data_IF_003107194690
#
_entry.id   IF_003107194690
#
_cell.length_a   1.000
_cell.length_b   1.000
_cell.length_c   1.000
_cell.angle_alpha   90.00
_cell.angle_beta   90.00
_cell.angle_gamma   90.00
#
_symmetry.space_group_name_H-M   'P 1'
#
loop_
_entity.id
_entity.type
_entity.pdbx_description
1 polymer ?
#
# COMPACT_ATOMS: atom_id res chain seq x y z
N UNK A 1 9.97 -11.84 -10.17
CA UNK A 1 10.21 -12.41 -9.30
C UNK A 1 9.23 -13.54 -8.47
N UNK A 2 9.70 -14.48 -8.11
CA UNK A 2 8.37 -15.48 -7.71
C UNK A 2 9.16 -16.57 -6.89
N UNK A 3 8.37 -17.56 -6.09
CA UNK A 3 9.42 -18.96 -6.50
C UNK A 3 7.95 -20.12 -7.31
N UNK A 4 9.19 -20.93 -8.03
CA UNK A 4 8.34 -21.46 -9.42
C UNK A 4 7.87 -22.92 -8.52
N UNK A 5 8.35 -23.06 -7.57
CA UNK A 5 7.87 -24.34 -6.95
C UNK A 5 6.60 -24.74 -5.98
N UNK A 6 6.05 -23.26 -5.82
CA UNK A 6 4.85 -22.95 -4.79
C UNK A 6 3.84 -23.41 -5.77
N UNK A 7 2.31 -24.38 -5.63
CA UNK A 7 1.46 -24.39 -6.68
C UNK A 7 0.41 -23.59 -5.76
N UNK A 8 -0.09 -23.07 -6.90
CA UNK A 8 -1.82 -22.49 -6.66
C UNK A 8 -1.76 -21.15 -6.77
N UNK A 9 -2.96 -20.47 -6.65
CA UNK A 9 -2.87 -19.14 -7.03
C UNK A 9 -2.01 -17.92 -6.28
N UNK A 10 -1.58 -17.34 -7.04
CA UNK A 10 -0.47 -16.01 -6.05
C UNK A 10 -1.40 -14.81 -6.82
N UNK A 11 -1.21 -13.96 -5.68
CA UNK A 11 -1.34 -12.45 -5.71
C UNK A 11 -0.05 -11.85 -6.68
N UNK A 12 -0.89 -11.11 -7.69
CA UNK A 12 0.18 -10.58 -8.73
C UNK A 12 0.66 -8.62 -8.08
N UNK A 13 1.78 -8.70 -8.43
CA UNK A 13 2.52 -7.08 -7.93
C UNK A 13 3.03 -6.26 -9.27
N UNK A 14 2.50 -5.43 -9.84
CA UNK A 14 3.17 -4.72 -11.29
C UNK A 14 3.67 -3.99 -10.25
N UNK A 15 5.16 -3.38 -10.53
CA UNK A 15 6.34 -2.65 -10.19
C UNK A 15 7.29 -1.93 -11.32
N UNK A 16 7.15 -0.42 -11.37
CA UNK A 16 8.29 0.13 -12.18
C UNK A 16 8.39 1.16 -11.48
N UNK A 17 9.48 2.09 -12.42
CA UNK A 17 10.25 3.05 -11.67
C UNK A 17 10.59 3.62 -13.23
N UNK A 18 10.66 4.95 -12.91
CA UNK A 18 11.40 5.54 -13.77
C UNK A 18 10.61 6.33 -15.01
N UNK A 19 9.71 7.16 -14.81
CA UNK A 19 8.92 7.70 -15.54
C UNK A 19 9.30 8.98 -16.01
N UNK A 20 9.60 9.50 -14.25
CA UNK A 20 10.76 10.87 -14.49
C UNK A 20 12.51 10.94 -14.87
N UNK A 21 12.79 11.29 -15.83
CA UNK A 21 14.25 10.93 -15.81
C UNK A 21 15.47 11.68 -14.48
N UNK A 22 15.17 12.54 -13.98
CA UNK A 22 16.05 13.19 -12.54
C UNK A 22 15.16 12.92 -11.58
N UNK A 23 14.54 11.92 -11.38
CA UNK A 23 14.09 11.26 -10.15
C UNK A 23 14.53 10.15 -9.78
N UNK A 24 15.72 10.33 -9.14
CA UNK A 24 17.01 9.37 -8.79
C UNK A 24 16.46 8.27 -7.35
N UNK A 25 15.40 9.03 -6.45
CA UNK A 25 15.36 8.46 -5.53
C UNK A 25 13.91 7.75 -5.33
N UNK A 26 13.49 7.64 -6.45
CA UNK A 26 12.27 6.90 -6.75
C UNK A 26 12.60 5.86 -7.17
N UNK A 27 14.01 5.58 -8.05
CA UNK A 27 14.97 4.39 -8.51
C UNK A 27 15.53 3.53 -6.91
N UNK A 28 15.97 4.59 -6.29
CA UNK A 28 16.58 3.94 -4.99
C UNK A 28 15.26 3.41 -4.35
N UNK A 29 14.35 3.83 -4.10
CA UNK A 29 13.51 3.29 -3.44
C UNK A 29 12.58 1.72 -4.33
N UNK A 30 12.59 2.25 -5.96
CA UNK A 30 12.17 1.12 -6.33
C UNK A 30 13.18 -0.28 -6.44
N UNK A 31 14.83 -0.26 -5.92
CA UNK A 31 15.58 -0.73 -5.86
C UNK A 31 15.85 -1.56 -4.43
N UNK A 32 15.76 -0.86 -3.46
CA UNK A 32 15.08 -1.29 -2.27
C UNK A 32 14.34 -2.72 -1.73
N UNK A 33 13.09 -2.18 -2.65
CA UNK A 33 11.85 -3.03 -3.09
C UNK A 33 12.71 -4.98 -3.26
N UNK A 34 13.01 -4.39 -4.78
CA UNK A 34 13.71 -5.87 -5.68
C UNK A 34 14.54 -6.27 -4.88
N UNK A 35 15.65 -5.70 -3.84
CA UNK A 35 16.88 -6.04 -3.34
C UNK A 35 16.16 -6.85 -1.60
N UNK A 36 15.09 -6.20 -1.03
CA UNK A 36 14.28 -6.71 -0.20
C UNK A 36 14.09 -8.46 -0.72
N UNK A 37 13.14 -8.00 -1.79
CA UNK A 37 12.17 -9.16 -2.69
C UNK A 37 13.23 -10.15 -3.12
N UNK A 38 14.52 -10.11 -3.33
CA UNK A 38 15.64 -11.27 -3.53
C UNK A 38 16.54 -11.42 -2.71
N UNK A 39 16.23 -10.89 -1.73
CA UNK A 39 16.94 -11.58 -0.47
C UNK A 39 16.64 -13.07 0.76
N UNK A 40 17.19 -13.53 1.68
CA UNK A 40 17.19 -14.19 2.41
C UNK A 40 15.94 -13.63 3.60
N UNK A 41 15.17 -12.95 3.41
CA UNK A 41 14.31 -12.41 4.71
C UNK A 41 13.22 -12.75 4.15
N UNK A 42 12.74 -14.02 5.66
CA UNK A 42 12.13 -14.63 6.24
C UNK A 42 10.69 -14.06 5.07
N UNK A 43 10.42 -12.94 5.42
CA UNK A 43 9.04 -12.36 5.18
C UNK A 43 9.25 -12.31 3.65
N UNK A 44 10.24 -11.99 2.77
CA UNK A 44 10.49 -11.75 1.00
C UNK A 44 10.68 -13.20 0.47
N UNK A 45 11.17 -14.42 1.44
CA UNK A 45 10.82 -15.61 1.04
C UNK A 45 9.43 -16.44 1.23
N UNK A 46 8.33 -15.45 2.35
CA UNK A 46 7.32 -15.76 2.47
C UNK A 46 6.67 -15.28 1.25
N UNK A 47 6.67 -14.42 0.63
CA UNK A 47 6.56 -13.42 -0.23
C UNK A 47 6.03 -13.86 -1.95
N UNK A 48 7.62 -14.50 -2.04
CA UNK A 48 7.90 -15.71 -3.32
C UNK A 48 7.24 -16.78 -3.68
N UNK A 49 6.63 -17.10 -2.37
CA UNK A 49 5.27 -17.89 -2.40
C UNK A 49 4.14 -17.70 -2.36
N UNK A 50 3.58 -16.98 -2.50
CA UNK A 50 2.20 -16.48 -2.51
C UNK A 50 1.81 -14.99 -3.17
N UNK A 51 2.92 -14.13 -3.70
CA UNK A 51 3.29 -13.19 -5.10
C UNK A 51 3.51 -13.44 -5.75
N UNK A 52 3.82 -13.09 -7.54
CA UNK A 52 4.23 -12.98 -8.36
C UNK A 52 4.02 -11.29 -8.64
N UNK A 53 6.08 -10.88 -8.68
CA UNK A 53 6.41 -9.76 -8.94
C UNK A 53 6.54 -9.25 -10.09
N UNK A 54 6.20 -8.34 -10.62
CA UNK A 54 6.37 -8.00 -12.79
C UNK A 54 7.23 -6.42 -12.33
N UNK A 55 8.83 -6.65 -12.14
CA UNK A 55 9.40 -5.85 -12.21
C UNK A 55 9.84 -5.09 -13.77
N UNK A 56 9.42 -3.55 -13.63
CA UNK A 56 9.94 -2.70 -14.86
C UNK A 56 10.83 -1.85 -14.32
N UNK A 57 12.07 -1.75 -14.52
CA UNK A 57 13.33 -1.09 -13.88
C UNK A 57 13.55 0.28 -14.06
N UNK A 58 13.10 0.40 -15.76
CA UNK A 58 13.20 1.77 -16.06
C UNK A 58 12.43 1.94 -17.31
N UNK A 59 10.74 2.51 -17.12
CA UNK A 59 9.76 2.62 -18.28
C UNK A 59 10.32 3.80 -19.52
N UNK A 60 11.15 4.72 -18.90
CA UNK A 60 11.38 5.69 -20.08
C UNK A 60 13.25 5.94 -19.73
N UNK A 61 13.81 4.56 -21.23
CA UNK A 61 15.21 4.52 -21.00
C UNK A 61 15.76 5.44 -21.73
N UNK A 62 15.31 6.04 -23.23
CA UNK A 62 15.34 6.84 -23.51
C UNK A 62 15.65 8.14 -23.08
N UNK A 63 14.40 8.85 -22.45
CA UNK A 63 14.54 9.94 -21.37
C UNK A 63 15.70 9.65 -20.64
N UNK A 64 15.83 8.49 -19.97
CA UNK A 64 16.93 8.67 -18.95
C UNK A 64 18.44 8.74 -19.82
N UNK A 65 18.82 8.00 -20.70
CA UNK A 65 20.01 8.14 -21.98
C UNK A 65 19.94 9.81 -22.35
N UNK A 66 18.98 10.08 -22.19
CA UNK A 66 19.23 11.65 -23.06
C UNK A 66 19.05 13.11 -21.80
N UNK A 67 18.56 12.90 -20.63
CA UNK A 67 18.43 13.63 -19.65
C UNK A 67 17.12 14.46 -19.91
N UNK A 68 16.49 14.14 -20.41
CA UNK A 68 15.02 14.89 -20.72
C UNK A 68 13.82 15.54 -19.89
N UNK A 69 14.54 15.15 -18.13
CA UNK A 69 13.76 15.90 -17.24
C UNK A 69 12.47 14.96 -17.05
N UNK A 70 11.15 15.25 -17.58
CA UNK A 70 10.22 14.43 -17.06
C UNK A 70 9.38 13.68 -18.69
N UNK A 71 10.38 13.85 -19.76
CA UNK A 71 9.45 13.62 -20.47
C UNK A 71 10.10 12.62 -21.16
N UNK A 72 10.57 11.90 -22.70
CA UNK A 72 11.39 11.42 -23.58
C UNK A 72 11.47 11.62 -24.82
N UNK A 73 12.86 11.76 -25.66
CA UNK A 73 13.00 12.40 -27.09
C UNK A 73 11.49 11.68 -28.21
N UNK A 74 11.36 10.35 -27.87
CA UNK A 74 10.46 9.66 -28.41
C UNK A 74 8.83 10.41 -28.53
N UNK A 75 8.77 10.40 -27.22
CA UNK A 75 7.57 11.58 -26.79
C UNK A 75 7.62 12.94 -27.69
N UNK A 76 8.31 13.89 -27.31
CA UNK A 76 8.37 15.23 -27.91
C UNK A 76 8.48 14.66 -29.80
N UNK A 77 9.34 14.04 -29.96
CA UNK A 77 9.23 13.69 -31.78
C UNK A 77 7.53 13.60 -32.57
N UNK A 78 7.12 12.72 -31.48
CA UNK A 78 5.73 12.26 -31.92
C UNK A 78 4.73 12.90 -31.11
N UNK A 79 4.78 14.17 -30.75
CA UNK A 79 3.88 15.18 -30.40
C UNK A 79 3.16 14.82 -29.09
N UNK A 80 3.33 14.07 -28.37
CA UNK A 80 2.83 13.30 -27.40
C UNK A 80 3.13 14.51 -25.86
N UNK A 81 3.68 15.59 -26.25
CA UNK A 81 3.89 16.40 -24.71
C UNK A 81 5.58 16.22 -24.15
N UNK A 82 5.83 16.39 -22.93
CA UNK A 82 7.16 16.65 -22.23
C UNK A 82 6.79 15.57 -20.89
N UNK A 83 5.50 15.02 -20.57
CA UNK A 83 5.91 14.20 -19.32
C UNK A 83 5.26 12.83 -19.88
N UNK A 84 6.40 11.81 -19.20
CA UNK A 84 5.93 10.60 -18.99
C UNK A 84 5.33 9.79 -18.68
N UNK A 85 5.00 10.21 -17.67
CA UNK A 85 3.15 10.37 -16.78
C UNK A 85 1.61 10.71 -17.21
N UNK A 86 1.80 11.28 -18.59
CA UNK A 86 0.85 11.22 -19.20
C UNK A 86 0.82 10.68 -20.76
N UNK A 87 1.64 9.41 -20.53
CA UNK A 87 1.24 8.89 -22.10
C UNK A 87 1.01 7.47 -22.07
N UNK A 88 0.71 6.99 -21.15
CA UNK A 88 0.06 5.64 -20.17
C UNK A 88 -0.85 5.14 -21.16
N UNK A 89 -1.92 5.70 -21.36
CA UNK A 89 -3.50 5.64 -22.46
C UNK A 89 -3.27 5.49 -24.15
N UNK A 90 -1.71 5.80 -23.91
CA UNK A 90 -1.69 6.04 -26.08
C UNK A 90 -1.49 4.86 -26.48
N UNK A 91 -1.62 3.61 -26.03
CA UNK A 91 -0.90 2.12 -26.59
C UNK A 91 -1.65 2.44 -28.12
N UNK A 92 -0.82 1.59 -29.08
CA UNK A 92 -1.24 1.40 -30.44
C UNK A 92 -1.48 3.33 -31.39
N UNK A 93 -1.09 4.17 -30.49
CA UNK A 93 -0.97 5.96 -31.08
C UNK A 93 0.14 5.76 -31.69
N UNK A 94 1.40 4.88 -31.50
CA UNK A 94 2.59 5.58 -32.26
C UNK A 94 4.04 5.64 -31.29
N UNK A 95 3.35 5.64 -30.18
CA UNK A 95 4.72 5.97 -29.04
C UNK A 95 5.07 4.42 -28.51
N UNK A 96 6.45 3.33 -29.60
CA UNK A 96 6.41 2.64 -29.64
C UNK A 96 7.08 1.97 -28.62
N UNK A 97 7.87 2.63 -27.11
CA UNK A 97 8.42 2.33 -26.09
C UNK A 97 6.98 2.47 -25.00
N UNK A 98 5.74 3.15 -24.88
CA UNK A 98 4.65 2.91 -24.11
C UNK A 98 3.90 1.64 -24.69
N UNK A 99 3.87 1.40 -25.90
CA UNK A 99 3.33 0.16 -27.08
C UNK A 99 3.91 -1.45 -26.54
N UNK A 100 5.32 -0.95 -26.20
CA UNK A 100 6.22 -2.28 -25.92
C UNK A 100 6.10 -2.69 -24.83
N UNK A 101 6.10 -1.64 -23.40
CA UNK A 101 5.69 -1.75 -22.24
C UNK A 101 4.15 -2.29 -21.84
N UNK A 102 3.12 -1.81 -22.29
CA UNK A 102 2.10 -1.77 -21.41
C UNK A 102 1.43 -3.39 -22.38
N UNK A 103 1.71 -3.70 -23.83
CA UNK A 103 1.57 -5.10 -24.28
C UNK A 103 2.42 -6.14 -23.34
N UNK A 104 3.48 -5.93 -23.14
CA UNK A 104 4.62 -6.72 -22.11
C UNK A 104 3.81 -6.83 -20.66
N UNK A 105 3.15 -5.50 -19.85
CA UNK A 105 2.44 -5.84 -18.84
C UNK A 105 1.25 -6.50 -18.59
N UNK A 106 0.32 -6.76 -19.69
CA UNK A 106 -0.76 -6.83 -20.07
C UNK A 106 -0.53 -8.52 -20.38
N UNK A 107 0.58 -9.17 -21.32
CA UNK A 107 0.82 -10.27 -21.62
C UNK A 107 1.35 -10.87 -20.23
N UNK A 108 2.14 -10.78 -19.49
CA UNK A 108 3.10 -10.80 -18.16
C UNK A 108 2.06 -11.23 -17.33
N UNK A 109 1.12 -10.25 -16.69
CA UNK A 109 -0.10 -10.14 -15.66
C UNK A 109 -1.20 -10.52 -16.14
N UNK A 110 -1.64 -10.93 -17.55
CA UNK A 110 -3.72 -11.42 -18.23
C UNK A 110 -3.94 -10.23 -17.97
N UNK A 111 -2.88 -8.62 -17.64
CA UNK A 111 -4.04 -7.81 -17.38
C UNK A 111 -4.95 -7.39 -16.02
N UNK A 112 -4.54 -8.25 -14.94
CA UNK A 112 -5.06 -8.82 -13.84
C UNK A 112 -4.08 -8.81 -12.76
N UNK A 113 -3.84 -7.60 -11.80
CA UNK A 113 -2.73 -7.38 -10.93
C UNK A 113 -3.70 -7.12 -9.30
N UNK A 114 -3.29 -7.38 -8.06
CA UNK A 114 -3.53 -6.81 -7.06
C UNK A 114 -3.27 -5.48 -6.38
N UNK A 115 -1.79 -5.48 -7.10
CA UNK A 115 -1.18 -4.22 -6.46
C UNK A 115 -0.23 -3.73 -7.78
N UNK A 116 -0.23 -2.33 -7.29
CA UNK A 116 0.54 -1.67 -8.78
C UNK A 116 1.53 -0.43 -8.14
N UNK A 117 2.52 -0.11 -8.62
CA UNK A 117 3.64 0.96 -7.85
C UNK A 117 4.03 1.33 -9.02
N UNK A 118 4.40 2.72 -8.92
CA UNK A 118 5.02 3.52 -10.01
C UNK A 118 6.13 4.38 -8.89
N UNK A 119 6.69 3.95 -8.96
CA UNK A 119 8.04 5.04 -7.92
C UNK A 119 8.50 5.98 -8.79
N UNK A 120 8.37 7.12 -8.03
CA UNK A 120 9.05 8.15 -8.40
C UNK A 120 9.54 9.11 -7.44
N UNK A 121 10.41 10.48 -7.63
CA UNK A 121 11.03 11.33 -6.57
C UNK A 121 10.44 12.64 -6.70
N UNK A 122 10.29 13.04 -5.47
CA UNK A 122 9.98 14.71 -5.34
C UNK A 122 10.80 15.27 -4.33
N UNK A 123 9.73 16.57 -3.82
CA UNK A 123 10.60 17.49 -2.64
C UNK A 123 10.55 16.65 -1.17
N UNK A 124 9.79 15.61 -1.14
CA UNK A 124 9.30 15.30 0.06
C UNK A 124 8.70 13.57 0.16
N UNK A 125 8.68 12.77 1.01
CA UNK A 125 8.67 11.54 0.88
C UNK A 125 6.75 11.57 1.39
N UNK A 126 6.28 11.28 0.44
CA UNK A 126 4.60 10.75 0.56
C UNK A 126 4.16 9.73 0.08
N UNK A 127 3.05 9.27 -0.97
CA UNK A 127 2.60 8.12 -1.54
C UNK A 127 1.08 8.87 -2.31
N UNK A 128 0.95 9.09 -3.36
CA UNK A 128 -0.42 9.08 -3.93
C UNK A 128 -1.14 7.84 -4.04
N UNK A 129 -2.47 7.74 -3.53
CA UNK A 129 -3.73 6.95 -3.61
C UNK A 129 -4.24 7.71 -4.33
N UNK A 130 -5.89 7.17 -4.89
CA UNK A 130 -6.56 7.31 -5.25
C UNK A 130 -7.75 7.64 -4.03
N UNK A 131 -8.59 8.50 -3.79
CA UNK A 131 -9.31 8.76 -2.63
C UNK A 131 -10.11 7.78 -2.23
N UNK A 132 -10.71 6.56 -3.05
CA UNK A 132 -11.20 5.48 -3.38
C UNK A 132 -10.84 4.19 -2.85
N UNK A 133 -9.19 4.82 -2.64
CA UNK A 133 -8.38 3.26 -2.06
C UNK A 133 -7.83 3.74 -0.59
N UNK A 134 -8.32 5.14 0.18
CA UNK A 134 -8.02 5.52 1.61
C UNK A 134 -8.12 4.83 2.55
N UNK A 135 -8.71 3.90 2.47
CA UNK A 135 -9.60 2.47 3.76
C UNK A 135 -8.73 1.24 2.87
N UNK A 136 -8.14 1.46 2.02
CA UNK A 136 -7.06 0.07 1.84
C UNK A 136 -6.32 -0.58 2.90
N UNK A 137 -6.29 -1.60 3.12
CA UNK A 137 -5.29 -2.23 4.07
C UNK A 137 -4.25 -1.98 4.13
N UNK A 138 -3.79 -2.47 2.69
CA UNK A 138 -2.08 -1.50 2.47
C UNK A 138 -1.84 -0.52 2.90
N UNK A 139 -2.61 0.43 2.69
CA UNK A 139 -2.52 2.26 3.06
C UNK A 139 -2.47 2.06 4.65
N UNK A 140 -2.72 1.97 5.40
CA UNK A 140 -2.87 0.91 6.94
C UNK A 140 -1.34 0.56 7.46
N UNK A 141 -1.79 -0.13 6.72
CA UNK A 141 0.03 -1.31 7.11
C UNK A 141 1.17 -0.28 6.80
N UNK A 142 1.49 0.33 5.32
CA UNK A 142 1.86 0.90 5.56
C UNK A 142 2.62 2.38 6.40
N UNK A 143 1.19 3.03 6.45
CA UNK A 143 1.51 4.29 7.35
C UNK A 143 2.55 3.70 8.40
N UNK A 144 1.57 2.72 9.45
CA UNK A 144 2.22 2.18 10.46
C UNK A 144 3.90 1.95 10.54
N UNK A 145 4.32 1.42 9.23
CA UNK A 145 5.58 1.05 9.34
C UNK A 145 6.25 2.04 8.70
N UNK A 146 5.77 3.54 7.94
CA UNK A 146 6.44 4.60 7.83
C UNK A 146 5.49 5.84 8.24
N UNK A 147 5.39 5.49 9.38
CA UNK A 147 4.71 7.06 9.98
C UNK A 147 4.97 8.70 9.53
N UNK A 148 6.44 8.89 8.82
CA UNK A 148 6.77 9.88 8.15
C UNK A 148 5.69 10.19 6.66
N UNK A 149 5.44 9.29 6.08
CA UNK A 149 5.40 9.02 4.82
C UNK A 149 4.24 8.72 4.73
N UNK A 150 3.26 10.44 4.32
CA UNK A 150 1.77 9.94 5.04
C UNK A 150 1.26 10.19 3.23
N UNK A 151 0.03 9.03 2.99
CA UNK A 151 -0.82 8.98 1.88
C UNK A 151 -1.60 10.30 1.07
N UNK A 152 -1.04 10.63 0.03
CA UNK A 152 -1.73 12.15 -0.35
C UNK A 152 -3.36 11.28 -1.29
N UNK A 153 -4.07 12.09 -1.16
CA UNK A 153 -5.56 11.57 -1.75
C UNK A 153 -5.45 12.20 -2.80
N UNK A 154 -4.88 12.03 -4.08
CA UNK A 154 -5.61 12.77 -5.33
C UNK A 154 -5.98 11.68 -6.44
N UNK A 155 -6.97 11.87 -6.90
CA UNK A 155 -7.26 11.16 -7.78
C UNK A 155 -6.77 11.15 -9.64
N UNK A 156 -5.29 12.09 -9.66
CA UNK A 156 -4.83 12.03 -10.89
C UNK A 156 -5.26 12.24 -12.15
N UNK A 157 -4.77 12.28 -12.77
CA UNK A 157 -5.04 12.40 -14.73
C UNK A 157 -5.23 10.71 -15.26
N UNK A 158 -5.99 10.78 -15.83
CA UNK A 158 -6.08 9.51 -16.19
C UNK A 158 -5.04 8.67 -17.08
N UNK A 159 -4.22 9.39 -17.75
CA UNK A 159 -3.38 9.18 -18.75
C UNK A 159 -1.97 9.02 -17.31
N UNK A 160 -1.58 9.45 -16.55
CA UNK A 160 -1.02 8.57 -15.49
C UNK A 160 -0.24 7.08 -15.47
N UNK A 161 0.25 6.58 -14.89
CA UNK A 161 0.86 5.24 -15.12
C UNK A 161 0.54 4.43 -13.80
N UNK A 162 -0.25 5.64 -12.38
CA UNK A 162 -0.57 4.35 -11.68
C UNK A 162 -2.50 4.70 -11.70
N UNK A 163 -2.77 5.58 -12.09
CA UNK A 163 -4.44 5.84 -13.01
C UNK A 163 -4.49 4.60 -14.06
N UNK A 164 -3.69 4.19 -14.84
CA UNK A 164 -4.09 3.40 -16.79
C UNK A 164 -3.71 1.81 -15.36
N UNK A 165 -3.02 1.51 -14.46
CA UNK A 165 -3.48 0.13 -14.24
C UNK A 165 -4.89 0.20 -13.25
N UNK A 166 -5.50 0.51 -12.55
CA UNK A 166 -6.82 0.87 -12.22
C UNK A 166 -7.67 0.58 -13.01
N UNK A 167 -7.78 0.39 -14.00
CA UNK A 167 -8.44 0.78 -15.12
C UNK A 167 -8.99 -1.08 -16.14
N UNK A 168 -9.83 -1.48 -16.56
CA UNK A 168 -10.03 -2.66 -17.37
C UNK A 168 -9.39 -2.50 -18.51
N UNK A 169 -9.46 -1.36 -19.18
CA UNK A 169 -8.58 -1.01 -20.50
C UNK A 169 -7.12 -0.89 -19.79
N UNK A 170 -6.54 -1.39 -18.60
CA UNK A 170 -5.04 -1.22 -18.07
C UNK A 170 -4.69 -2.68 -17.40
N UNK A 171 -4.62 -2.69 -16.17
CA UNK A 171 -4.60 -4.17 -15.59
C UNK A 171 -5.41 -4.42 -14.74
N UNK A 172 -6.32 -3.77 -14.56
CA UNK A 172 -7.85 -4.27 -13.60
C UNK A 172 -7.05 -4.24 -12.14
N UNK A 173 -6.12 -3.39 -11.91
CA UNK A 173 -5.71 -3.26 -10.29
C UNK A 173 -6.58 -2.57 -9.36
N UNK A 174 -6.80 -3.77 -8.30
CA UNK A 174 -7.23 -3.24 -6.71
C UNK A 174 -6.61 -1.83 -6.05
N UNK A 175 -5.19 -2.19 -6.11
CA UNK A 175 -4.64 -1.11 -5.96
C UNK A 175 -3.26 -0.49 -6.35
N UNK A 176 -2.98 0.91 -6.68
CA UNK A 176 -2.12 1.41 -7.08
C UNK A 176 -1.81 2.52 -6.33
N UNK A 177 -0.15 2.77 -5.93
CA UNK A 177 0.14 3.99 -5.65
C UNK A 177 1.02 4.58 -6.81
N UNK A 178 1.39 6.00 -6.15
CA UNK A 178 2.59 6.41 -6.90
C UNK A 178 3.69 6.78 -5.33
N UNK A 179 4.51 6.50 -5.12
CA UNK A 179 5.53 6.25 -4.31
C UNK A 179 6.10 7.90 -4.49
N UNK A 180 6.48 8.61 -3.92
CA UNK A 180 6.89 10.34 -4.02
C UNK A 180 7.96 10.28 -3.44
N UNK A 181 9.25 9.91 -3.44
CA UNK A 181 10.38 9.39 -2.63
C UNK A 181 11.36 10.96 -2.44
N UNK A 182 11.91 11.55 -1.51
CA UNK A 182 12.56 13.15 -1.48
C UNK A 182 13.69 12.90 -2.22
N UNK A 183 14.02 13.90 -3.09
CA UNK A 183 15.38 13.60 -3.87
C UNK A 183 16.57 14.43 -3.44
N UNK A 184 16.11 15.60 -2.50
CA UNK A 184 17.17 16.28 -1.55
C UNK A 184 17.65 15.85 -0.31
N UNK A 185 17.21 15.08 0.07
CA UNK A 185 17.51 14.91 1.87
C UNK A 185 17.49 13.25 2.04
N UNK A 186 18.15 12.66 3.05
CA UNK A 186 18.37 11.45 3.58
C UNK A 186 19.65 10.69 2.23
N UNK A 187 19.59 9.34 2.85
CA UNK A 187 20.82 8.98 2.73
C UNK A 187 20.35 8.16 1.36
N UNK A 188 21.05 7.29 0.45
CA UNK A 188 20.84 6.46 -0.52
C UNK A 188 20.15 4.85 0.05
N UNK A 189 20.83 4.95 1.19
CA UNK A 189 20.15 3.50 2.02
C UNK A 189 19.34 3.97 2.60
N UNK A 190 18.90 5.21 3.15
CA UNK A 190 17.60 5.60 3.61
C UNK A 190 16.23 5.36 2.48
N UNK A 191 16.73 5.18 1.28
CA UNK A 191 15.91 5.09 0.08
C UNK A 191 15.41 3.64 -0.19
N UNK A 192 16.54 2.88 0.00
CA UNK A 192 16.83 1.34 0.04
C UNK A 192 15.87 0.77 1.24
N UNK A 193 16.12 1.69 2.58
CA UNK A 193 14.76 0.52 3.52
C UNK A 193 13.67 1.03 3.09
N UNK A 194 13.05 1.88 2.73
CA UNK A 194 11.76 2.65 2.43
C UNK A 194 11.55 1.70 1.03
N UNK A 195 12.47 1.19 0.71
CA UNK A 195 11.93 0.52 -0.56
C UNK A 195 11.16 -0.94 0.07
N UNK A 196 12.09 -1.09 0.67
CA UNK A 196 11.95 -2.49 1.86
C UNK A 196 10.92 -2.11 2.47
N UNK A 197 10.46 -1.10 2.58
CA UNK A 197 9.21 -0.96 3.51
C UNK A 197 7.77 -1.45 3.11
N UNK A 198 7.89 -0.89 1.62
CA UNK A 198 6.88 -1.13 0.87
C UNK A 198 6.35 -2.53 0.20
N UNK A 199 7.34 -3.35 0.42
CA UNK A 199 7.36 -5.09 -0.05
C UNK A 199 6.94 -5.69 1.53
N UNK A 200 7.30 -5.06 2.55
CA UNK A 200 6.82 -5.51 4.37
C UNK A 200 5.46 -5.23 3.98
N UNK A 201 4.94 -4.47 3.68
CA UNK A 201 3.52 -3.95 3.82
C UNK A 201 2.67 -4.16 3.24
N UNK A 202 3.09 -5.27 1.64
CA UNK A 202 2.51 -6.14 0.94
C UNK A 202 2.60 -7.72 1.64
N UNK A 203 3.58 -8.24 2.67
CA UNK A 203 3.54 -8.81 3.78
C UNK A 203 2.50 -9.05 4.44
N UNK A 204 2.18 -7.64 5.27
CA UNK A 204 1.23 -7.41 6.71
C UNK A 204 -0.23 -7.72 6.47
N UNK A 205 -0.27 -6.99 4.95
CA UNK A 205 -2.08 -7.25 4.47
C UNK A 205 -2.04 -8.71 4.15
N UNK A 206 -1.19 -9.43 3.22
CA UNK A 206 -1.17 -10.57 2.69
C UNK A 206 -1.15 -12.39 3.79
N UNK A 207 -0.07 -12.15 4.70
CA UNK A 207 -0.06 -13.18 5.55
C UNK A 207 -0.82 -12.86 6.69
N UNK A 208 -1.78 -13.83 6.98
CA UNK A 208 -3.18 -13.79 8.36
C UNK A 208 -2.69 -14.44 9.60
N UNK A 209 -1.16 -14.70 9.30
CA UNK A 209 -0.24 -14.72 10.50
C UNK A 209 0.31 -13.49 10.90
N UNK A 210 0.26 -12.85 10.18
CA UNK A 210 0.88 -10.95 10.28
C UNK A 210 0.49 -10.47 11.54
N UNK A 211 0.93 -10.12 12.59
CA UNK A 211 0.19 -9.50 13.76
C UNK A 211 -0.63 -8.19 13.57
N UNK A 212 -0.88 -7.81 12.09
CA UNK A 212 -1.29 -6.60 11.59
C UNK A 212 -2.89 -7.23 11.53
N UNK A 213 -3.31 -8.57 11.23
CA UNK A 213 -4.82 -8.71 10.50
C UNK A 213 -5.15 -9.72 11.66
N UNK A 214 -4.67 -10.01 12.72
CA UNK A 214 -5.60 -10.51 13.78
C UNK A 214 -6.23 -9.45 15.14
N UNK A 215 -5.94 -8.30 14.50
CA UNK A 215 -6.10 -7.10 15.71
C UNK A 215 -7.67 -6.47 14.75
N UNK A 216 -7.65 -6.07 13.43
CA UNK A 216 -8.45 -5.97 12.76
C UNK A 216 -9.80 -6.08 12.81
N UNK A 217 -9.57 -7.37 12.25
CA UNK A 217 -11.09 -7.95 12.14
C UNK A 217 -11.89 -9.03 13.05
N UNK A 218 -10.83 -9.77 13.78
CA UNK A 218 -11.04 -10.27 15.06
C UNK A 218 -11.43 -9.19 16.14
N UNK A 219 -10.41 -8.04 16.38
CA UNK A 219 -11.51 -7.09 17.45
C UNK A 219 -12.72 -6.78 17.18
N UNK A 220 -13.08 -6.88 15.90
CA UNK A 220 -14.39 -6.46 15.55
C UNK A 220 -15.29 -7.42 15.42
N UNK A 221 -15.39 -7.87 15.46
CA UNK A 221 -15.82 -9.35 15.13
C UNK A 221 -16.46 -9.87 16.86
N UNK A 222 -14.64 -9.90 17.55
CA UNK A 222 -15.37 -9.81 18.87
C UNK A 222 -15.79 -8.91 19.76
N UNK A 223 -15.56 -7.59 19.40
CA UNK A 223 -16.42 -6.43 19.59
C UNK A 223 -17.89 -6.39 19.69
N UNK A 224 -18.47 -6.71 18.55
CA UNK A 224 -19.30 -7.02 18.05
C UNK A 224 -20.19 -8.25 18.40
N UNK A 225 -19.79 -9.59 18.74
CA UNK A 225 -20.28 -10.30 19.22
C UNK A 225 -19.91 -10.46 20.85
N UNK A 226 -19.30 -9.73 21.17
CA UNK A 226 -19.01 -9.35 22.78
C UNK A 226 -20.47 -8.45 23.38
N UNK A 227 -20.61 -7.71 22.66
CA UNK A 227 -21.76 -6.63 23.24
C UNK A 227 -22.95 -6.88 22.92
N UNK A 228 -23.30 -7.89 21.89
CA UNK A 228 -24.45 -8.79 21.24
C UNK A 228 -24.70 -9.94 22.25
N UNK A 229 -24.01 -10.49 22.79
CA UNK A 229 -23.83 -11.55 23.56
C UNK A 229 -23.87 -11.61 25.16
N UNK A 230 -23.41 -10.30 25.80
CA UNK A 230 -23.70 -9.53 27.16
C UNK A 230 -24.34 -9.11 27.36
N UNK A 231 -25.37 -8.49 26.08
CA UNK A 231 -25.87 -7.17 25.99
C UNK A 231 -27.81 -7.70 25.94
N UNK A 232 -27.33 -9.06 25.03
CA UNK A 232 -29.10 -9.91 25.29
C UNK A 232 -29.12 -10.63 25.88
N UNK A 233 -28.14 -10.88 26.61
CA UNK A 233 -28.60 -12.83 26.92
C UNK A 233 -29.00 -11.93 29.06
N UNK A 234 -28.95 -10.88 29.45
CA UNK A 234 -29.24 -10.37 31.12
C UNK A 234 -30.20 -9.86 31.79
N UNK A 235 -31.15 -9.25 30.60
CA UNK A 235 -31.82 -8.15 31.22
C UNK A 235 -33.04 -8.64 32.14
N UNK A 236 -33.31 -9.57 32.26
CA UNK A 236 -33.64 -10.61 33.47
C UNK A 236 -33.46 -10.42 34.95
N UNK A 237 -32.10 -10.59 34.91
CA UNK A 237 -30.92 -10.82 36.25
C UNK A 237 -29.98 -10.40 36.20
N UNK A 238 -30.20 -8.82 35.62
CA UNK A 238 -28.95 -8.01 36.08
C UNK A 238 -29.49 -7.02 37.73
N UNK A 239 -28.19 -7.66 38.03
CA UNK A 239 -28.32 -6.96 39.90
C UNK A 239 -28.07 -5.74 39.78
N UNK A 240 -27.38 -5.03 39.22
CA UNK A 240 -26.54 -3.55 39.28
C UNK A 240 -25.27 -3.72 38.01
N UNK A 241 -25.26 -2.07 37.58
CA UNK A 241 -24.15 -2.22 36.80
C UNK A 241 -23.40 -0.78 37.41
N UNK A 242 -22.09 -1.45 38.08
CA UNK A 242 -21.18 -0.47 38.90
C UNK A 242 -20.28 0.24 38.01
N UNK A 243 -20.39 1.26 37.23
CA UNK A 243 -19.17 2.07 36.92
C UNK A 243 -18.25 2.75 37.80
N UNK A 244 -17.11 2.45 37.50
CA UNK A 244 -16.46 3.28 38.53
C UNK A 244 -15.61 4.95 38.36
N UNK A 245 -16.09 5.58 36.98
CA UNK A 245 -15.40 6.71 36.44
C UNK A 245 -15.77 7.82 36.87
N UNK A 246 -16.43 7.62 38.31
CA UNK A 246 -16.81 8.54 38.70
C UNK A 246 -16.39 8.98 40.42
N UNK A 247 -15.36 8.12 40.26
CA UNK A 247 -14.66 7.20 41.70
C UNK A 247 -15.91 7.07 43.23
N UNK A 248 -17.59 6.48 42.29
CA UNK A 248 -18.09 6.07 42.96
C UNK A 248 -18.72 4.40 42.58
N UNK A 249 -19.37 4.06 43.68
CA UNK A 249 -20.08 2.62 42.94
C UNK A 249 -21.16 2.87 42.80
N UNK A 250 -21.64 3.88 42.09
CA UNK A 250 -22.75 3.78 41.85
C UNK A 250 -23.58 2.74 40.89
N UNK A 251 -24.67 2.48 41.11
CA UNK A 251 -25.70 1.63 40.11
C UNK A 251 -26.25 2.39 39.19
N UNK A 252 -25.46 2.27 37.54
CA UNK A 252 -26.12 3.05 36.97
C UNK A 252 -26.97 1.74 35.85
N UNK A 253 -27.14 0.62 36.38
CA UNK A 253 -28.35 -0.47 36.06
C UNK A 253 -30.08 0.21 35.88
N UNK A 254 -30.05 1.27 36.79
CA UNK A 254 -31.48 1.47 37.21
C UNK A 254 -32.32 0.65 38.53
N UNK A 255 -31.36 -0.14 38.80
CA UNK A 255 -31.97 -1.47 40.43
C UNK A 255 -31.99 -0.54 41.31
N UNK A 256 -30.92 0.48 41.61
CA UNK A 256 -30.42 0.84 42.83
C UNK A 256 -29.35 0.39 44.06
N UNK A 257 -28.70 -0.89 43.57
CA UNK A 257 -28.14 -1.42 44.33
C UNK A 257 -26.81 -0.99 44.24
N UNK A 258 -26.58 0.32 44.86
CA UNK A 258 -25.57 1.09 45.05
C UNK A 258 -24.12 0.38 45.75
N UNK A 259 -23.59 0.00 45.39
CA UNK A 259 -21.63 -0.24 46.10
C UNK A 259 -21.56 0.34 47.31
N UNK A 260 -20.68 -0.21 47.83
CA UNK A 260 -19.51 0.42 49.21
C UNK A 260 -18.47 -0.06 49.02
N UNK A 261 -17.16 0.67 49.04
CA UNK A 261 -16.19 0.28 48.86
C UNK A 261 -15.61 -0.04 50.40
N UNK A 262 -15.01 -1.41 50.40
CA UNK A 262 -14.77 -1.86 51.43
C UNK A 262 -13.12 -2.27 51.43
N UNK A 263 -12.10 -1.79 52.61
CA UNK A 263 -10.55 -1.44 52.35
C UNK A 263 -10.40 -0.47 51.31
N UNK A 264 -9.36 0.24 51.67
CA UNK A 264 -8.76 1.47 50.55
C UNK A 264 -8.15 0.73 49.39
N UNK A 265 -8.51 1.01 47.84
CA UNK A 265 -7.80 0.38 47.02
C UNK A 265 -6.57 1.61 46.80
N UNK A 266 -5.33 1.22 46.62
CA UNK A 266 -3.97 1.76 46.17
C UNK A 266 -3.84 1.68 44.62
N UNK A 267 -4.04 3.05 44.39
CA UNK A 267 -3.56 2.71 42.78
C UNK A 267 -2.14 2.19 42.56
N UNK A 268 -1.87 1.75 41.52
CA UNK A 268 -0.23 1.72 41.28
C UNK A 268 -0.50 2.16 39.96
#
# INVERSE_FOLDING_TARGET
>A
ITDPYTSGPKKKAMIATGNHNTEAAGSWAFQGMVDFLVSADPEADWLRKHVEFYIYPLVSPDGRYTDTGRGSPEQEAEGFGTDHNRVWHTQGQGLSTIDALTTAMRADTCNDVDFAFDYHGGGSDFFYIMPSQADCPYVKAFAEREPSVPPHLRSGDYRMARIWPLRPEGLNAEFACTPENHEGTGTVQDKLDLGKSYGLAIYDVLDPNSDYLNDYLELKEEAENWLVDNLELRTGELVGWWNFDDETANDSSGNGHHGTLVSGVTFV
#
